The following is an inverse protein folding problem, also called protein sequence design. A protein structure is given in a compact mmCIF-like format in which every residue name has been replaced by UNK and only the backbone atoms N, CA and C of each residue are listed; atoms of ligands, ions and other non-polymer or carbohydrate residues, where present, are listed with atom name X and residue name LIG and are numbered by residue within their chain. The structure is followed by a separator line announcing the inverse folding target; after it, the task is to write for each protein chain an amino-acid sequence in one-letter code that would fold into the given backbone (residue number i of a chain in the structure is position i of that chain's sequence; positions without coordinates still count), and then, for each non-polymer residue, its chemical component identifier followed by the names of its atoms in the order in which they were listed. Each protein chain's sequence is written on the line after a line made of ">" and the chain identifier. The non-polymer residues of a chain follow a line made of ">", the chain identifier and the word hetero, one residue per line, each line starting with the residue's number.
data_IF_965405484228
#
_entry.id   IF_965405484228
#
_cell.length_a   1.000
_cell.length_b   1.000
_cell.length_c   1.000
_cell.angle_alpha   90.00
_cell.angle_beta   90.00
_cell.angle_gamma   90.00
#
_symmetry.space_group_name_H-M   'P 1'
#
loop_
_entity.id
_entity.type
_entity.pdbx_description
1 polymer ?
#
# COMPACT_ATOMS: atom_id res chain seq x y z
N UNK A 1 -7.13 35.63 48.77
CA UNK A 1 -6.66 33.78 49.14
C UNK A 1 -7.16 33.28 48.06
N UNK A 2 -6.11 32.97 46.89
CA UNK A 2 -6.54 31.46 45.94
C UNK A 2 -6.53 30.34 46.28
N UNK A 3 -7.60 29.61 46.39
CA UNK A 3 -7.72 28.63 46.98
C UNK A 3 -7.58 27.27 45.41
N UNK A 4 -6.79 26.05 45.61
CA UNK A 4 -6.31 25.57 44.80
C UNK A 4 -7.22 24.53 44.35
N UNK A 5 -7.54 24.60 42.83
CA UNK A 5 -8.24 23.51 42.60
C UNK A 5 -7.60 22.18 42.79
N UNK A 6 -8.08 21.02 42.92
CA UNK A 6 -7.92 19.80 43.50
C UNK A 6 -9.26 18.86 42.33
N UNK A 7 -8.86 19.10 41.19
CA UNK A 7 -9.38 17.82 40.03
C UNK A 7 -9.50 16.53 40.86
N UNK A 8 -9.95 15.38 41.21
CA UNK A 8 -9.51 14.26 41.39
C UNK A 8 -10.20 13.31 40.49
N UNK A 9 -9.18 13.27 39.36
CA UNK A 9 -9.49 12.40 38.28
C UNK A 9 -10.17 10.68 38.71
N UNK A 10 -11.11 10.10 38.43
CA UNK A 10 -11.03 8.84 39.30
C UNK A 10 -10.52 8.03 38.10
N UNK A 11 -10.30 6.74 38.78
CA UNK A 11 -9.19 6.09 37.92
C UNK A 11 -9.88 5.40 36.85
N UNK A 12 -11.36 5.57 36.31
CA UNK A 12 -12.19 4.90 35.38
C UNK A 12 -11.86 5.57 34.02
N UNK A 13 -11.26 6.93 33.83
CA UNK A 13 -10.95 8.21 32.42
C UNK A 13 -10.17 7.47 32.11
N UNK A 14 -8.63 7.20 33.06
CA UNK A 14 -7.57 6.65 32.40
C UNK A 14 -7.44 5.52 31.03
N UNK A 15 -8.53 4.64 31.85
CA UNK A 15 -8.43 3.14 30.59
C UNK A 15 -8.99 3.97 29.49
N UNK A 16 -9.46 4.70 29.12
CA UNK A 16 -9.86 5.38 27.54
C UNK A 16 -8.92 6.08 26.77
N UNK A 17 -7.78 6.66 28.01
CA UNK A 17 -6.72 7.38 26.90
C UNK A 17 -5.80 6.83 26.48
N UNK A 18 -5.50 5.46 27.78
CA UNK A 18 -4.27 4.46 27.80
C UNK A 18 -4.64 3.38 27.05
N UNK A 19 -5.40 3.56 25.66
CA UNK A 19 -5.28 2.77 24.32
C UNK A 19 -4.10 1.88 24.73
N UNK A 20 -4.15 0.54 25.02
CA UNK A 20 -3.29 -0.92 24.87
C UNK A 20 -1.94 -0.74 24.21
N UNK A 21 -1.01 0.24 24.98
CA UNK A 21 0.48 -0.06 24.22
C UNK A 21 1.09 -1.76 24.83
N UNK A 22 1.20 -2.62 23.38
CA UNK A 22 1.30 -3.93 23.53
C UNK A 22 2.44 -3.30 23.46
N UNK A 23 3.39 -4.61 24.51
CA UNK A 23 5.34 -4.74 24.77
C UNK A 23 5.36 -4.94 23.14
N UNK A 24 6.01 -4.34 22.58
CA UNK A 24 6.84 -4.44 21.05
C UNK A 24 8.52 -5.74 20.99
N UNK A 25 7.74 -6.50 21.40
CA UNK A 25 9.01 -7.18 20.23
C UNK A 25 9.01 -7.50 18.99
N UNK A 26 9.52 -6.95 18.39
CA UNK A 26 10.31 -6.90 16.71
C UNK A 26 8.76 -6.62 15.75
N UNK A 27 8.09 -5.88 15.84
CA UNK A 27 7.21 -5.28 15.28
C UNK A 27 6.54 -3.94 15.11
N UNK A 28 7.49 -2.84 13.92
CA UNK A 28 6.90 -1.44 14.18
C UNK A 28 5.51 -1.18 13.64
N UNK A 29 5.23 -0.54 14.51
CA UNK A 29 3.44 0.28 14.18
C UNK A 29 3.22 0.53 12.48
N UNK A 30 2.88 -0.17 11.80
CA UNK A 30 2.76 0.21 10.58
C UNK A 30 0.85 0.19 10.29
N UNK A 31 0.02 1.04 9.23
CA UNK A 31 -1.02 0.99 8.93
C UNK A 31 -1.57 0.13 8.51
N UNK A 32 -0.87 -1.20 8.52
CA UNK A 32 -1.89 -2.68 7.97
C UNK A 32 -1.92 -3.42 9.44
N UNK A 33 -0.90 -3.33 10.73
CA UNK A 33 -1.24 -3.87 11.77
C UNK A 33 -1.44 -3.07 13.08
N UNK A 34 -1.54 -1.92 12.77
CA UNK A 34 -2.41 -1.44 13.90
C UNK A 34 -3.94 -1.43 13.63
N UNK A 35 -4.59 -1.56 14.82
CA UNK A 35 -6.18 -1.44 14.57
C UNK A 35 -7.00 -1.00 15.08
N UNK A 36 -7.53 0.04 14.77
CA UNK A 36 -8.52 1.21 15.16
C UNK A 36 -7.63 2.56 15.81
N UNK A 37 -8.70 3.20 16.09
CA UNK A 37 -8.18 4.10 17.24
C UNK A 37 -7.62 5.64 16.31
N UNK A 38 -7.26 6.51 16.61
CA UNK A 38 -7.01 7.57 16.53
C UNK A 38 -6.10 7.24 15.14
N UNK A 39 -4.64 6.73 15.84
CA UNK A 39 -3.45 6.25 15.13
C UNK A 39 -3.69 5.65 13.84
N UNK A 40 -4.68 4.63 13.95
CA UNK A 40 -4.82 4.11 12.52
C UNK A 40 -5.38 5.02 11.38
N UNK A 41 -6.50 5.46 11.97
CA UNK A 41 -7.39 7.20 11.30
C UNK A 41 -6.32 7.72 10.63
N UNK A 42 -5.61 8.08 11.48
CA UNK A 42 -4.45 9.75 10.77
C UNK A 42 -3.39 8.66 9.49
N UNK A 43 -2.86 7.89 10.04
CA UNK A 43 -2.36 7.29 8.86
C UNK A 43 -2.55 6.60 7.38
N UNK A 44 -4.38 5.64 7.52
CA UNK A 44 -5.19 5.77 6.91
C UNK A 44 -6.05 6.96 5.86
N UNK A 45 -5.90 8.14 6.37
CA UNK A 45 -5.85 9.28 5.95
C UNK A 45 -5.24 10.03 5.17
N UNK A 46 -3.90 9.84 5.75
CA UNK A 46 -2.81 10.09 4.78
C UNK A 46 -2.55 9.21 3.40
N UNK A 47 -2.73 8.16 3.48
CA UNK A 47 -2.82 6.98 2.44
C UNK A 47 -3.48 6.85 1.73
N UNK A 48 -4.72 7.86 1.70
CA UNK A 48 -6.35 8.05 0.79
C UNK A 48 -5.90 8.90 0.05
N UNK A 49 -5.55 9.92 0.30
CA UNK A 49 -4.76 11.15 -0.34
C UNK A 49 -4.17 11.08 -1.45
N UNK A 50 -3.74 9.85 -1.36
CA UNK A 50 -2.83 9.08 -3.09
C UNK A 50 -4.25 8.32 -3.76
N UNK A 51 -5.08 7.45 -3.07
CA UNK A 51 -5.92 7.46 -3.86
C UNK A 51 -7.45 7.78 -3.63
N UNK A 52 -7.34 9.08 -3.59
CA UNK A 52 -8.54 9.97 -3.55
C UNK A 52 -8.99 9.94 -5.59
N UNK A 53 -9.98 10.65 -6.30
CA UNK A 53 -10.61 10.53 -7.19
C UNK A 53 -9.54 11.27 -8.17
N UNK A 54 -9.10 12.16 -7.49
CA UNK A 54 -8.34 13.31 -8.17
C UNK A 54 -6.97 12.79 -8.53
N UNK A 55 -6.74 11.77 -7.80
CA UNK A 55 -5.08 11.06 -8.01
C UNK A 55 -5.69 9.57 -8.86
N UNK A 56 -6.42 9.10 -8.86
CA UNK A 56 -6.92 7.85 -9.93
C UNK A 56 -7.18 8.56 -11.04
N UNK A 57 -7.82 9.88 -11.35
CA UNK A 57 -8.01 10.64 -12.73
C UNK A 57 -6.75 10.83 -13.20
N UNK A 58 -5.72 11.41 -12.29
CA UNK A 58 -4.04 11.37 -12.91
C UNK A 58 -3.40 9.79 -13.76
N UNK A 59 -3.59 8.83 -12.64
CA UNK A 59 -2.86 7.51 -13.42
C UNK A 59 -3.36 6.88 -14.12
N UNK A 60 -4.82 7.16 -14.57
CA UNK A 60 -5.58 6.72 -15.85
C UNK A 60 -4.57 6.73 -17.09
N UNK A 61 -4.16 7.87 -17.46
CA UNK A 61 -3.17 7.83 -18.71
C UNK A 61 -2.07 6.78 -18.26
N UNK A 62 -1.86 7.19 -17.28
CA UNK A 62 -0.11 5.74 -16.66
C UNK A 62 -0.69 4.55 -17.07
N UNK A 63 -1.63 4.19 -16.41
CA UNK A 63 -2.30 2.92 -16.42
C UNK A 63 -2.61 2.00 -17.75
N UNK A 64 -3.54 3.02 -18.83
CA UNK A 64 -3.47 3.11 -20.13
C UNK A 64 -2.33 2.44 -21.41
N UNK A 65 -1.43 3.09 -20.71
CA UNK A 65 0.06 3.08 -21.55
C UNK A 65 0.71 1.30 -20.84
N UNK A 66 0.67 1.03 -19.85
CA UNK A 66 0.69 -0.57 -19.51
C UNK A 66 -0.02 -1.68 -19.79
N UNK A 67 -1.20 -1.37 -19.83
CA UNK A 67 -2.73 -2.00 -20.72
C UNK A 67 -1.92 -1.93 -22.02
N UNK A 68 -1.49 -0.96 -22.58
CA UNK A 68 -1.74 -0.98 -24.07
C UNK A 68 -0.20 -1.82 -24.62
N UNK A 69 0.79 -1.61 -23.85
CA UNK A 69 1.96 -2.37 -23.98
C UNK A 69 1.56 -3.88 -23.72
N UNK A 70 0.82 -4.47 -23.26
CA UNK A 70 0.48 -5.71 -22.62
C UNK A 70 -0.43 -6.31 -23.84
N UNK A 71 -1.35 -5.59 -24.31
CA UNK A 71 -2.23 -6.19 -25.41
C UNK A 71 -1.26 -5.99 -26.77
N UNK A 72 0.02 -5.18 -26.98
CA UNK A 72 0.94 -5.68 -28.13
C UNK A 72 1.52 -6.72 -28.07
N UNK A 73 2.12 -6.92 -26.80
CA UNK A 73 3.49 -7.83 -26.15
C UNK A 73 2.69 -9.39 -26.92
N UNK A 74 0.63 -9.56 -26.14
CA UNK A 74 0.15 -10.53 -26.46
C UNK A 74 -0.27 -10.55 -28.14
N UNK A 75 -0.33 -9.25 -28.82
CA UNK A 75 -1.13 -9.61 -29.89
C UNK A 75 0.69 -10.23 -30.86
N UNK A 76 1.84 -9.90 -30.84
CA UNK A 76 3.12 -9.88 -31.37
C UNK A 76 3.73 -11.92 -30.80
N UNK A 77 2.81 -12.19 -30.18
CA UNK A 77 3.17 -13.78 -29.80
C UNK A 77 1.56 -14.53 -30.31
N UNK A 78 2.44 -15.63 -30.74
CA UNK A 78 1.36 -16.55 -31.42
C UNK A 78 1.26 -18.00 -30.46
N UNK A 79 2.47 -17.88 -29.57
CA UNK A 79 2.48 -19.14 -28.86
C UNK A 79 1.39 -18.82 -27.39
N UNK A 80 0.79 -19.86 -27.01
CA UNK A 80 0.00 -19.87 -25.96
C UNK A 80 1.04 -19.20 -24.47
N UNK A 81 0.26 -18.42 -23.86
CA UNK A 81 0.50 -17.40 -22.95
C UNK A 81 0.02 -18.12 -21.89
N UNK A 82 0.62 -18.06 -20.75
CA UNK A 82 -0.08 -18.21 -19.23
C UNK A 82 -0.43 -16.63 -18.92
N UNK A 83 -1.89 -16.93 -18.75
CA UNK A 83 -2.54 -15.26 -18.83
C UNK A 83 -2.00 -14.83 -17.39
N UNK A 84 -2.10 -16.08 -16.28
CA UNK A 84 -2.14 -15.53 -14.61
C UNK A 84 -0.82 -15.17 -14.82
N UNK A 85 0.12 -15.41 -15.18
CA UNK A 85 1.99 -14.65 -15.23
C UNK A 85 1.68 -13.65 -15.41
N UNK A 86 1.16 -13.29 -17.00
CA UNK A 86 0.76 -12.49 -17.87
C UNK A 86 0.60 -11.39 -17.06
N UNK A 87 -0.77 -11.28 -16.80
CA UNK A 87 -1.74 -10.75 -15.71
C UNK A 87 -0.96 -10.23 -14.29
N UNK A 88 0.37 -10.96 -13.60
CA UNK A 88 0.76 -10.70 -12.42
C UNK A 88 1.59 -9.62 -12.45
N UNK A 89 2.33 -9.68 -14.01
CA UNK A 89 3.43 -8.98 -14.41
C UNK A 89 3.07 -7.23 -14.37
N UNK A 90 1.98 -7.27 -15.18
CA UNK A 90 0.87 -6.46 -15.58
C UNK A 90 0.73 -5.36 -14.03
N UNK A 91 -0.23 -6.25 -13.11
CA UNK A 91 -0.71 -5.86 -12.16
C UNK A 91 0.13 -5.00 -11.49
N UNK A 92 1.81 -5.67 -10.91
CA UNK A 92 3.23 -4.99 -10.71
C UNK A 92 3.38 -4.11 -11.25
N UNK A 93 3.51 -3.89 -12.45
CA UNK A 93 3.67 -2.57 -13.49
C UNK A 93 2.85 -1.28 -12.98
N UNK A 94 1.85 -1.87 -12.73
CA UNK A 94 0.81 -0.68 -12.47
C UNK A 94 0.97 -0.14 -11.25
N UNK A 95 1.25 -1.23 -10.31
CA UNK A 95 1.32 -1.21 -8.71
C UNK A 95 2.47 -0.09 -8.63
N UNK A 96 3.58 -0.74 -9.34
CA UNK A 96 5.03 0.20 -8.77
C UNK A 96 4.94 1.68 -9.47
N UNK A 97 4.47 1.85 -10.62
CA UNK A 97 4.51 3.16 -11.51
C UNK A 97 3.36 4.21 -10.77
N UNK A 98 2.44 3.27 -9.82
CA UNK A 98 1.40 4.36 -9.46
C UNK A 98 2.00 4.70 -7.60
N UNK A 99 2.18 3.73 -7.31
CA UNK A 99 3.00 4.17 -5.86
C UNK A 99 4.43 4.99 -5.61
N UNK A 100 5.65 4.39 -6.80
CA UNK A 100 6.52 4.64 -6.26
C UNK A 100 6.61 5.34 -7.60
N UNK A 101 6.19 5.73 -8.52
CA UNK A 101 6.19 6.64 -9.80
C UNK A 101 7.71 6.16 -10.52
N UNK A 102 7.72 5.05 -10.02
CA UNK A 102 8.79 4.10 -11.33
C UNK A 102 8.06 2.82 -11.59
N UNK A 103 8.66 3.58 -13.21
CA UNK A 103 8.54 2.73 -14.41
C UNK A 103 9.70 1.48 -14.87
N UNK A 104 8.80 0.12 -13.85
CA UNK A 104 9.68 -1.05 -14.25
C UNK A 104 9.57 -0.98 -15.85
N UNK A 105 10.26 -1.99 -16.13
CA UNK A 105 9.71 -2.31 -17.42
C UNK A 105 9.27 -3.59 -17.24
N UNK A 106 8.80 -4.75 -16.83
CA UNK A 106 8.84 -6.27 -16.62
C UNK A 106 8.26 -6.86 -17.61
N UNK A 107 7.45 -6.49 -18.62
CA UNK A 107 7.39 -6.88 -19.74
C UNK A 107 8.42 -6.84 -20.71
N UNK A 108 9.21 -5.75 -20.92
CA UNK A 108 10.10 -5.52 -21.96
C UNK A 108 11.55 -6.21 -21.65
N UNK A 109 11.82 -6.18 -20.37
CA UNK A 109 13.19 -6.72 -19.43
C UNK A 109 12.81 -7.78 -18.81
N UNK A 110 13.61 -9.26 -19.31
CA UNK A 110 13.58 -10.26 -18.56
C UNK A 110 14.27 -10.00 -16.98
N UNK A 111 15.26 -8.68 -16.32
CA UNK A 111 16.13 -8.83 -15.73
C UNK A 111 15.15 -8.43 -14.47
N UNK A 112 13.84 -8.15 -14.85
CA UNK A 112 13.12 -8.04 -13.33
C UNK A 112 12.12 -9.07 -12.83
N UNK A 113 11.98 -9.74 -13.38
CA UNK A 113 10.84 -10.75 -13.49
C UNK A 113 11.09 -11.92 -11.89
N UNK A 114 12.71 -11.77 -11.99
CA UNK A 114 12.87 -12.14 -10.24
C UNK A 114 12.61 -11.45 -9.20
N UNK A 115 12.05 -10.66 -9.55
CA UNK A 115 11.11 -9.52 -8.25
C UNK A 115 10.19 -9.67 -7.88
N UNK A 116 9.53 -10.79 -9.03
CA UNK A 116 8.14 -11.55 -8.07
C UNK A 116 8.45 -12.88 -7.66
N UNK A 117 9.30 -13.62 -7.99
CA UNK A 117 9.84 -14.95 -7.18
C UNK A 117 10.55 -14.33 -6.11
N UNK A 118 11.06 -13.45 -5.75
CA UNK A 118 11.63 -13.00 -4.29
C UNK A 118 10.40 -12.41 -3.85
N UNK A 119 9.52 -12.23 -3.88
CA UNK A 119 8.59 -11.32 -3.04
C UNK A 119 7.88 -12.65 -3.01
N UNK A 120 7.49 -13.58 -3.81
CA UNK A 120 6.70 -14.60 -3.23
C UNK A 120 7.50 -16.26 -2.58
N UNK A 121 8.77 -16.11 -2.38
CA UNK A 121 9.57 -16.56 -1.31
C UNK A 121 9.54 -15.71 -0.35
N UNK A 122 9.53 -14.90 -0.03
CA UNK A 122 10.04 -13.99 1.26
C UNK A 122 8.43 -13.73 2.32
N UNK A 123 7.51 -14.41 1.98
CA UNK A 123 6.59 -14.70 2.95
C UNK A 123 6.97 -15.82 4.47
#
# INVERSE_FOLDING_TARGET
>A
MAGKTTSTWTCTELTYVMGRAQPEVHRAPNTFTIRGGKAHARRRRIMAQGLSDKALRGYERRIMMHVNKFCQSLASSLEPNNMAVGCSYLSFNITTDVVFGAKYDLLGTERFRQVLDAIAVSN
#
